data_IF_789421042472
#
_entry.id   IF_789421042472
#
_cell.length_a   1.000
_cell.length_b   1.000
_cell.length_c   1.000
_cell.angle_alpha   90.00
_cell.angle_beta   90.00
_cell.angle_gamma   90.00
#
_symmetry.space_group_name_H-M   'P 1'
#
loop_
_entity.id
_entity.type
_entity.pdbx_description
1 polymer ?
#
# COMPACT_ATOMS: atom_id res chain seq x y z
N UNK A 1 -42.28 16.76 -57.08
CA UNK A 1 -41.38 16.67 -55.69
C UNK A 1 -41.98 15.49 -55.26
N UNK A 2 -40.96 14.17 -54.93
CA UNK A 2 -41.33 13.21 -54.25
C UNK A 2 -40.40 13.67 -52.78
N UNK A 3 -41.34 13.19 -51.77
CA UNK A 3 -40.45 12.90 -50.31
C UNK A 3 -40.32 11.58 -50.49
N UNK A 4 -39.01 11.50 -49.38
CA UNK A 4 -38.96 9.95 -49.09
C UNK A 4 -40.02 9.43 -47.83
N UNK A 5 -40.05 8.35 -47.65
CA UNK A 5 -41.10 8.09 -46.90
C UNK A 5 -40.42 7.80 -45.42
N UNK A 6 -40.75 8.33 -44.50
CA UNK A 6 -40.18 8.18 -42.83
C UNK A 6 -40.26 6.58 -42.45
N UNK A 7 -39.00 6.73 -42.34
CA UNK A 7 -38.93 5.36 -41.88
C UNK A 7 -38.21 4.99 -40.53
N UNK A 8 -38.11 6.20 -39.65
CA UNK A 8 -37.30 6.47 -38.45
C UNK A 8 -38.14 5.88 -37.61
N UNK A 9 -39.64 5.83 -37.66
CA UNK A 9 -40.22 5.75 -35.83
C UNK A 9 -39.92 4.41 -35.19
N UNK A 10 -39.44 3.11 -36.43
CA UNK A 10 -39.21 1.83 -35.92
C UNK A 10 -37.83 1.52 -35.20
N UNK A 11 -36.65 2.31 -34.87
CA UNK A 11 -35.52 1.85 -35.29
C UNK A 11 -35.34 3.24 -33.53
N UNK A 12 -36.23 3.74 -34.22
CA UNK A 12 -36.62 5.15 -32.87
C UNK A 12 -36.50 3.93 -31.35
N UNK A 13 -38.09 3.72 -31.61
CA UNK A 13 -38.55 2.22 -30.66
C UNK A 13 -37.62 1.38 -30.29
N UNK A 14 -37.25 0.71 -30.83
CA UNK A 14 -36.45 -0.26 -30.79
C UNK A 14 -34.46 0.13 -29.76
N UNK A 15 -34.27 1.59 -30.00
CA UNK A 15 -33.05 2.22 -29.91
C UNK A 15 -34.03 2.41 -28.04
N UNK A 16 -35.22 2.69 -28.07
CA UNK A 16 -35.53 3.66 -26.72
C UNK A 16 -35.76 2.13 -25.48
N UNK A 17 -36.55 0.93 -26.01
CA UNK A 17 -36.81 -0.18 -25.67
C UNK A 17 -34.92 -0.58 -25.25
N UNK A 18 -34.30 -0.46 -26.10
CA UNK A 18 -32.80 -1.09 -25.22
C UNK A 18 -32.54 -0.26 -24.90
N UNK A 19 -32.18 0.76 -24.77
CA UNK A 19 -31.89 2.05 -23.56
C UNK A 19 -32.36 1.69 -22.43
N UNK A 20 -33.80 1.75 -22.38
CA UNK A 20 -34.64 1.50 -21.02
C UNK A 20 -34.30 -0.12 -20.57
N UNK A 21 -34.29 -1.21 -21.16
CA UNK A 21 -33.26 -2.81 -20.93
C UNK A 21 -32.17 -2.45 -20.40
N UNK A 22 -31.10 -1.33 -20.99
CA UNK A 22 -30.06 -1.04 -19.82
C UNK A 22 -29.93 -0.35 -18.86
N UNK A 23 -31.08 0.50 -18.82
CA UNK A 23 -30.73 1.47 -17.36
C UNK A 23 -31.51 0.27 -16.77
N UNK A 24 -32.36 -0.46 -16.67
CA UNK A 24 -32.96 -1.76 -15.92
C UNK A 24 -31.83 -2.39 -15.48
N UNK A 25 -31.32 -2.91 -15.77
CA UNK A 25 -30.61 -4.01 -16.10
C UNK A 25 -29.02 -3.58 -15.46
N UNK A 26 -28.52 -2.18 -15.30
CA UNK A 26 -27.89 -1.53 -14.23
C UNK A 26 -28.44 -1.30 -13.54
N UNK A 27 -29.81 -0.80 -13.11
CA UNK A 27 -30.00 -0.48 -11.70
C UNK A 27 -30.06 -1.84 -10.95
N UNK A 28 -30.49 -3.06 -11.61
CA UNK A 28 -30.65 -4.57 -10.96
C UNK A 28 -29.14 -4.60 -10.69
N UNK A 29 -28.11 -4.58 -11.34
CA UNK A 29 -26.99 -4.91 -10.50
C UNK A 29 -26.43 -4.00 -9.72
N UNK A 30 -26.69 -2.64 -10.00
CA UNK A 30 -26.46 -1.47 -9.07
C UNK A 30 -26.93 -2.15 -7.27
N UNK A 31 -28.46 -2.52 -7.52
CA UNK A 31 -29.25 -2.63 -6.11
C UNK A 31 -28.59 -4.00 -5.38
N UNK A 32 -28.24 -5.59 -6.60
CA UNK A 32 -28.08 -6.35 -6.22
C UNK A 32 -26.89 -6.26 -5.46
N UNK A 33 -25.96 -5.42 -6.29
CA UNK A 33 -24.29 -4.98 -5.38
C UNK A 33 -23.99 -4.71 -4.62
N UNK A 34 -25.64 -3.76 -4.16
CA UNK A 34 -25.26 -2.93 -2.74
C UNK A 34 -26.13 -4.26 -1.67
N UNK A 35 -26.92 -4.89 -2.09
CA UNK A 35 -27.30 -5.59 -1.16
C UNK A 35 -26.36 -6.90 -0.66
N UNK A 36 -25.60 -7.63 -1.82
CA UNK A 36 -24.58 -8.24 -1.66
C UNK A 36 -23.34 -7.37 -0.55
N UNK A 37 -23.33 -6.15 -0.72
CA UNK A 37 -22.02 -5.75 0.16
C UNK A 37 -23.13 -5.46 1.90
N UNK A 38 -24.08 -5.02 2.06
CA UNK A 38 -25.04 -5.02 2.93
C UNK A 38 -24.92 -6.25 3.59
N UNK A 39 -25.05 -8.05 2.89
CA UNK A 39 -25.14 -9.32 3.32
C UNK A 39 -23.90 -9.86 4.06
N UNK A 40 -22.61 -8.99 3.14
CA UNK A 40 -21.18 -8.92 3.63
C UNK A 40 -20.68 -8.38 4.82
N UNK A 41 -21.49 -7.17 5.17
CA UNK A 41 -21.54 -6.39 6.59
C UNK A 41 -21.87 -7.03 7.73
N UNK A 42 -23.31 -7.18 7.78
CA UNK A 42 -23.46 -8.45 8.39
C UNK A 42 -23.28 -9.46 8.80
N UNK A 43 -22.58 -10.23 8.00
CA UNK A 43 -21.60 -11.14 8.12
C UNK A 43 -20.64 -11.02 8.73
N UNK A 44 -19.91 -10.03 8.71
CA UNK A 44 -17.91 -9.84 9.46
C UNK A 44 -18.57 -9.68 10.73
N UNK A 45 -17.59 -10.44 11.61
CA UNK A 45 -17.33 -10.61 12.98
C UNK A 45 -17.52 -8.70 13.30
N UNK A 46 -17.65 -9.03 15.24
CA UNK A 46 -17.74 -7.27 15.48
C UNK A 46 -16.08 -7.23 15.99
N UNK A 47 -15.38 -8.42 15.98
CA UNK A 47 -13.94 -8.47 15.81
C UNK A 47 -13.26 -8.97 14.57
N UNK A 48 -12.79 -8.18 13.66
CA UNK A 48 -12.00 -9.14 12.49
C UNK A 48 -11.06 -10.24 13.47
N UNK A 49 -10.81 -11.39 12.60
CA UNK A 49 -10.41 -12.71 12.52
C UNK A 49 -9.04 -12.51 11.93
N UNK A 50 -8.31 -13.25 12.21
CA UNK A 50 -6.64 -13.48 11.13
C UNK A 50 -7.35 -13.55 9.92
N UNK A 51 -8.48 -14.39 9.79
CA UNK A 51 -8.91 -14.49 8.15
C UNK A 51 -9.03 -13.17 7.42
N UNK A 52 -10.07 -12.63 7.86
CA UNK A 52 -10.62 -11.39 7.65
C UNK A 52 -9.82 -9.97 7.62
N UNK A 53 -8.54 -9.90 8.47
CA UNK A 53 -7.44 -9.23 8.39
C UNK A 53 -7.04 -9.84 7.08
N UNK A 54 -6.27 -10.76 6.77
CA UNK A 54 -5.43 -11.87 6.23
C UNK A 54 -6.39 -10.98 4.14
N UNK A 55 -7.50 -11.27 4.42
CA UNK A 55 -8.11 -11.26 3.17
C UNK A 55 -8.22 -9.89 3.22
N UNK A 56 -8.21 -8.86 4.17
CA UNK A 56 -8.66 -7.33 3.27
C UNK A 56 -6.49 -6.93 3.03
N UNK A 57 -5.79 -7.31 3.86
CA UNK A 57 -4.46 -7.01 3.61
C UNK A 57 -4.15 -7.77 1.83
N UNK A 58 -4.78 -8.78 1.95
CA UNK A 58 -4.35 -9.16 0.49
C UNK A 58 -4.57 -8.78 -0.76
N UNK A 59 -5.98 -8.02 -0.40
CA UNK A 59 -6.22 -7.76 -1.63
C UNK A 59 -5.92 -5.82 -1.62
N UNK A 60 -5.55 -4.92 -0.38
CA UNK A 60 -4.68 -3.66 -0.33
C UNK A 60 -3.20 -3.95 -1.05
N UNK A 61 -2.64 -5.15 -1.04
CA UNK A 61 -1.44 -5.68 -1.49
C UNK A 61 -1.92 -5.48 -3.26
N UNK A 62 -2.48 -5.43 -3.33
CA UNK A 62 -3.06 -5.11 -4.87
C UNK A 62 -3.32 -3.98 -5.37
N UNK A 63 -3.40 -3.16 -4.68
CA UNK A 63 -3.84 -1.74 -5.09
C UNK A 63 -2.31 -0.72 -4.55
N UNK A 64 -1.69 -1.25 -3.58
CA UNK A 64 -0.27 -0.94 -3.25
C UNK A 64 0.36 -0.92 -4.79
N UNK A 65 1.33 0.23 -4.94
CA UNK A 65 2.34 0.41 -5.62
C UNK A 65 3.60 -0.40 -4.83
N UNK A 66 4.81 -0.96 -5.98
CA UNK A 66 6.12 -1.57 -5.25
C UNK A 66 6.35 -1.04 -4.28
N UNK A 67 6.67 0.28 -4.64
CA UNK A 67 7.85 1.02 -3.81
C UNK A 67 7.11 0.85 -2.81
N UNK A 68 5.45 1.04 -2.11
CA UNK A 68 5.18 0.83 -1.01
C UNK A 68 4.59 -0.34 -0.33
N UNK A 69 5.22 -1.31 -1.48
CA UNK A 69 5.19 -2.59 -0.68
C UNK A 69 6.16 -3.21 -0.28
N UNK A 70 7.16 -2.16 -0.95
CA UNK A 70 8.57 -2.69 -0.41
C UNK A 70 8.69 -1.88 1.03
N UNK A 71 8.69 -0.51 1.16
CA UNK A 71 8.40 0.44 2.17
C UNK A 71 7.63 -0.68 3.58
N UNK A 72 6.35 -1.28 3.21
CA UNK A 72 6.18 -2.42 4.43
C UNK A 72 6.79 -3.58 4.56
N UNK A 73 7.68 -3.99 3.60
CA UNK A 73 8.46 -5.73 4.05
C UNK A 73 9.45 -4.50 4.57
N UNK A 74 10.19 -3.92 4.12
CA UNK A 74 11.29 -3.06 4.53
C UNK A 74 10.69 -3.10 7.01
N UNK A 75 9.87 -2.79 7.21
CA UNK A 75 9.15 -2.16 8.31
C UNK A 75 9.18 -3.44 9.16
N UNK A 76 8.54 -4.53 7.94
CA UNK A 76 8.66 -5.90 9.12
C UNK A 76 10.23 -6.65 9.23
N UNK A 77 11.22 -6.20 8.50
CA UNK A 77 12.71 -6.82 8.45
C UNK A 77 12.75 -7.80 7.36
N UNK A 78 11.76 -7.60 6.47
CA UNK A 78 12.12 -8.06 5.00
C UNK A 78 12.91 -7.21 4.15
N UNK A 79 13.84 -8.23 3.89
CA UNK A 79 14.95 -7.55 2.97
C UNK A 79 14.92 -8.25 1.75
N UNK A 80 14.85 -7.68 0.47
CA UNK A 80 15.18 -8.29 -0.90
C UNK A 80 15.83 -9.66 -0.71
N UNK A 81 15.84 -10.52 -0.58
CA UNK A 81 16.86 -11.84 -1.35
C UNK A 81 16.42 -12.17 -3.02
N UNK A 82 17.83 -11.85 -3.31
CA UNK A 82 17.96 -12.18 -4.79
C UNK A 82 16.54 -12.76 -5.92
N UNK A 83 16.25 -14.17 -5.18
CA UNK A 83 15.67 -15.38 -5.99
C UNK A 83 14.49 -15.85 -5.24
N UNK A 84 13.72 -15.11 -4.35
CA UNK A 84 12.38 -15.69 -4.14
C UNK A 84 11.06 -15.33 -4.22
N UNK A 85 10.84 -15.25 -5.63
CA UNK A 85 9.59 -15.00 -6.51
C UNK A 85 9.35 -13.25 -5.96
N UNK A 86 10.03 -12.26 -5.76
CA UNK A 86 9.35 -11.24 -5.22
C UNK A 86 9.02 -10.43 -3.74
N UNK A 87 9.44 -9.26 -3.76
CA UNK A 87 9.33 -8.79 -2.33
C UNK A 87 7.43 -9.17 -1.82
N UNK A 88 6.67 -8.68 -2.80
CA UNK A 88 5.13 -8.77 -2.85
C UNK A 88 4.89 -10.45 -2.21
N UNK A 89 5.16 -11.03 -2.87
CA UNK A 89 5.62 -13.11 -2.39
C UNK A 89 6.07 -13.39 -1.32
N UNK A 90 7.46 -12.58 -0.98
CA UNK A 90 7.91 -12.78 0.54
C UNK A 90 7.03 -12.33 1.71
N UNK A 91 6.30 -11.15 1.60
CA UNK A 91 5.86 -10.34 2.15
C UNK A 91 3.86 -11.16 2.80
N UNK A 92 3.42 -11.36 1.28
CA UNK A 92 2.53 -12.31 1.24
C UNK A 92 2.50 -13.87 2.02
N UNK A 93 3.46 -14.10 1.80
CA UNK A 93 3.91 -15.07 2.93
C UNK A 93 4.06 -14.96 4.56
N UNK A 94 5.06 -13.90 4.78
CA UNK A 94 5.12 -13.16 5.63
C UNK A 94 3.77 -13.40 6.78
N UNK A 95 2.74 -12.55 5.95
CA UNK A 95 1.66 -12.18 6.55
C UNK A 95 0.65 -14.02 6.55
N UNK A 96 0.65 -14.70 5.72
CA UNK A 96 -0.28 -16.27 6.40
C UNK A 96 0.73 -16.19 7.57
N UNK A 97 1.65 -16.62 7.91
CA UNK A 97 2.18 -16.62 9.25
C UNK A 97 2.13 -15.76 10.64
N UNK A 98 1.78 -14.54 10.18
CA UNK A 98 1.32 -13.58 11.27
C UNK A 98 0.36 -13.94 12.11
N UNK A 99 0.27 -13.26 13.64
CA UNK A 99 -0.95 -13.53 14.23
C UNK A 99 -1.57 -12.16 13.63
N UNK A 100 -2.75 -11.88 14.51
CA UNK A 100 -4.05 -10.87 14.48
C UNK A 100 -3.27 -9.56 14.77
N UNK A 101 -2.86 -9.80 15.82
CA UNK A 101 -1.99 -8.06 15.83
C UNK A 101 -0.97 -7.64 15.09
N UNK A 102 -0.40 -8.76 14.52
CA UNK A 102 0.38 -8.10 13.38
C UNK A 102 -0.28 -7.67 12.32
N UNK A 103 -1.07 -8.65 11.80
CA UNK A 103 -2.02 -8.44 10.62
C UNK A 103 -2.54 -7.06 10.82
N UNK A 104 -3.52 -6.93 12.25
CA UNK A 104 -3.79 -5.71 12.48
C UNK A 104 -2.69 -4.23 12.32
N UNK A 105 -2.05 -4.17 12.47
CA UNK A 105 -0.52 -3.59 12.54
C UNK A 105 -0.51 -2.94 10.95
N UNK A 106 -0.35 -3.93 9.90
CA UNK A 106 -0.02 -3.90 8.55
C UNK A 106 -1.34 -3.52 8.10
N UNK A 107 -2.20 -3.81 8.64
CA UNK A 107 -3.66 -2.82 7.68
C UNK A 107 -3.63 -1.94 8.26
N UNK A 108 -3.68 -0.81 9.11
CA UNK A 108 -3.71 0.27 9.59
C UNK A 108 -2.05 1.04 8.67
N UNK A 109 -1.19 0.70 8.68
CA UNK A 109 0.02 0.88 8.03
C UNK A 109 -0.09 1.01 6.66
N UNK A 110 -0.38 -0.21 5.97
CA UNK A 110 -1.01 -0.22 4.65
C UNK A 110 -1.82 0.47 3.95
N UNK A 111 -2.92 1.10 4.59
CA UNK A 111 -4.19 1.98 4.95
C UNK A 111 -2.92 3.46 4.81
N UNK A 112 -2.57 3.77 5.65
CA UNK A 112 -1.86 4.96 5.78
C UNK A 112 -1.14 5.52 4.53
N UNK A 113 -0.92 4.62 4.01
CA UNK A 113 0.46 4.43 3.06
C UNK A 113 -0.20 4.77 1.83
N UNK A 114 -1.21 3.73 1.61
CA UNK A 114 -1.97 3.81 0.56
C UNK A 114 -3.05 5.70 0.35
N UNK A 115 -3.36 5.96 1.39
CA UNK A 115 -3.79 7.25 1.45
C UNK A 115 -2.44 8.32 1.25
N UNK A 116 -1.56 8.48 1.73
CA UNK A 116 -0.54 9.29 1.78
C UNK A 116 0.20 8.95 -0.19
N UNK A 117 -0.06 8.01 -0.71
CA UNK A 117 -0.62 8.00 -2.09
C UNK A 117 -0.84 8.70 -2.85
N UNK A 118 -2.47 9.13 -2.46
CA UNK A 118 -3.42 9.46 -3.20
C UNK A 118 -3.56 10.99 -2.84
N UNK A 119 -3.58 11.42 -1.74
CA UNK A 119 -2.98 13.09 -1.21
C UNK A 119 -1.92 13.05 -0.96
N UNK A 120 -1.52 14.74 0.13
CA UNK A 120 -0.54 14.69 0.51
C UNK A 120 -0.29 13.75 1.70
N UNK A 121 0.83 13.39 1.32
CA UNK A 121 1.31 12.46 2.20
C UNK A 121 1.84 12.93 3.66
N UNK A 122 2.20 13.99 3.73
CA UNK A 122 2.92 14.83 4.81
C UNK A 122 1.44 14.82 6.15
N UNK A 123 0.54 15.66 4.93
CA UNK A 123 -0.58 15.60 6.66
C UNK A 123 -0.74 14.41 6.51
N UNK A 124 -1.35 13.28 5.67
CA UNK A 124 -2.07 12.02 6.35
C UNK A 124 -1.02 11.30 7.50
N UNK A 125 0.16 11.57 7.00
CA UNK A 125 1.32 10.77 8.07
C UNK A 125 0.83 11.77 9.46
N UNK A 126 0.82 13.18 9.59
CA UNK A 126 0.76 14.17 10.92
C UNK A 126 -0.78 13.75 11.18
N UNK A 127 -1.96 13.39 10.27
CA UNK A 127 -3.23 12.87 11.11
C UNK A 127 -3.24 11.93 12.01
N UNK A 128 -2.13 11.16 11.48
CA UNK A 128 -2.41 9.57 11.64
C UNK A 128 -1.46 9.49 13.19
N UNK A 129 -0.32 10.67 12.80
CA UNK A 129 0.48 10.52 13.87
C UNK A 129 0.05 11.52 15.16
N UNK A 130 -1.07 12.21 14.89
CA UNK A 130 -1.84 12.23 16.28
C UNK A 130 -3.02 11.72 16.59
N UNK A 131 -3.56 10.97 15.56
CA UNK A 131 -4.84 9.54 16.34
C UNK A 131 -4.10 8.87 17.03
N UNK A 132 -2.61 8.48 16.75
CA UNK A 132 -1.99 7.31 17.56
C UNK A 132 -1.31 7.92 18.73
N UNK A 133 -1.28 9.19 18.45
CA UNK A 133 -0.13 10.18 19.60
C UNK A 133 0.99 9.82 19.62
N UNK A 134 1.29 9.80 18.47
CA UNK A 134 2.66 9.76 17.99
C UNK A 134 3.36 10.95 17.88
N UNK A 135 4.77 11.26 18.80
CA UNK A 135 5.48 12.56 18.42
C UNK A 135 6.73 12.46 16.80
N UNK A 136 6.49 13.26 16.51
CA UNK A 136 6.64 12.99 14.87
C UNK A 136 7.83 14.53 15.36
N UNK A 137 7.86 14.81 16.09
CA UNK A 137 9.44 16.05 16.46
C UNK A 137 10.19 15.30 16.98
N UNK A 138 10.06 14.52 17.75
CA UNK A 138 10.66 13.70 18.59
C UNK A 138 11.65 12.57 17.80
N UNK A 139 10.82 12.27 17.14
CA UNK A 139 11.32 10.92 15.87
C UNK A 139 12.06 12.13 14.72
N UNK A 140 11.57 13.28 14.28
CA UNK A 140 12.78 14.21 13.39
C UNK A 140 14.04 14.17 14.08
N UNK A 141 13.73 14.85 15.15
CA UNK A 141 14.90 15.29 16.15
C UNK A 141 15.58 13.55 16.29
N UNK A 142 15.34 12.64 16.35
CA UNK A 142 16.50 11.79 16.26
C UNK A 142 17.22 10.88 14.79
N UNK A 143 15.96 11.75 14.06
CA UNK A 143 16.31 11.26 12.56
C UNK A 143 17.61 12.13 12.38
N UNK A 144 17.18 13.55 12.73
CA UNK A 144 18.88 14.59 11.73
C UNK A 144 19.65 14.17 13.01
N UNK A 145 19.73 13.48 14.29
CA UNK A 145 20.60 13.40 15.02
C UNK A 145 21.73 12.25 14.22
N UNK A 146 20.68 10.95 14.29
CA UNK A 146 21.12 9.69 12.84
C UNK A 146 21.97 10.33 11.82
N UNK A 147 21.67 10.81 10.98
CA UNK A 147 22.20 11.88 9.80
C UNK A 147 23.34 12.70 10.28
N UNK A 148 23.81 13.00 11.30
CA UNK A 148 24.53 13.75 11.33
C UNK A 148 25.27 13.02 12.11
N UNK A 149 25.39 11.77 12.79
CA UNK A 149 26.62 10.86 13.26
C UNK A 149 26.87 10.17 12.13
N UNK A 150 26.01 9.92 11.10
CA UNK A 150 26.83 9.15 9.64
C UNK A 150 27.20 9.97 9.04
N UNK A 151 26.77 11.56 8.96
CA UNK A 151 28.24 12.41 8.32
C UNK A 151 29.49 12.34 9.43
N UNK A 152 29.16 12.22 10.57
CA UNK A 152 30.72 12.30 11.05
C UNK A 152 31.78 11.40 11.13
N UNK A 153 30.95 10.18 11.12
CA UNK A 153 31.82 8.84 10.76
C UNK A 153 32.09 8.76 9.38
N UNK A 154 31.57 9.36 8.82
CA UNK A 154 32.04 9.41 6.97
C UNK A 154 33.50 10.36 6.65
N UNK A 155 33.48 11.12 7.66
CA UNK A 155 34.68 12.52 7.94
C UNK A 155 35.39 12.44 8.58
N UNK A 156 35.80 10.80 9.34
CA UNK A 156 36.83 10.45 10.06
C UNK A 156 37.59 9.92 8.89
N UNK A 157 39.19 10.19 8.34
CA UNK A 157 39.69 9.77 7.34
C UNK A 157 40.23 8.56 7.96
N UNK A 158 39.91 7.69 7.18
CA UNK A 158 41.11 6.02 7.66
C UNK A 158 42.44 6.91 8.21
N UNK A 159 42.35 6.90 9.55
CA UNK A 159 44.24 7.03 9.50
C UNK A 159 44.74 6.25 9.31
N UNK A 160 45.41 6.62 8.06
CA UNK A 160 46.15 6.01 7.33
C UNK A 160 47.51 4.86 8.31
N UNK A 161 47.47 3.66 8.29
CA UNK A 161 48.08 3.18 8.77
C UNK A 161 49.82 3.73 8.51
N UNK A 162 50.12 4.23 9.32
CA UNK A 162 51.66 4.54 9.04
C UNK A 162 52.66 3.89 7.70
N UNK A 163 53.75 4.39 7.44
CA UNK A 163 54.07 3.15 6.56
C UNK A 163 55.53 2.88 7.59
N UNK A 164 55.62 1.77 7.81
CA UNK A 164 56.28 1.47 8.71
C UNK A 164 57.77 0.93 7.82
N UNK A 165 58.78 2.30 8.07
CA UNK A 165 60.31 2.45 7.72
C UNK A 165 61.08 1.22 8.20
N UNK A 166 61.41 0.42 7.04
CA UNK A 166 62.31 -0.77 7.31
C UNK A 166 63.51 -0.40 7.26
N UNK A 167 64.18 0.59 8.43
CA UNK A 167 65.62 0.62 7.68
C UNK A 167 66.91 -0.77 7.94
N UNK A 168 67.62 -0.35 7.01
CA UNK A 168 68.55 -1.66 7.30
C UNK A 168 69.32 -2.06 8.84
N UNK A 169 69.27 -3.04 8.52
CA UNK A 169 71.01 -3.96 9.30
C UNK A 169 71.23 -5.46 8.61
N UNK A 170 72.47 -5.30 8.36
CA UNK A 170 73.60 -6.12 8.30
C UNK A 170 73.37 -7.64 9.21
N UNK A 171 73.71 -8.61 8.69
CA UNK A 171 74.71 -9.96 8.69
C UNK A 171 74.63 -11.08 7.91
#
# INVERSE_FOLDING_TARGET
>A
MHHPKQTSSRDDAQWKAEQEKQRRDKAIANTTGLRVLSAIAAAVPVRLLKRDLFFVLEKLLTVLDESRIETLARQHGIRQKRDEGGIAKTLLAFMRRADEGTLSRLMVEATILLAASRHNGSSVLKDAATLYKVDTEAIGQKVKQEFAAKAKAKKEPKQEAKPITKAKKAA
#
